data_IF_751629211795
#
_entry.id   IF_751629211795
#
_cell.length_a   1.000
_cell.length_b   1.000
_cell.length_c   1.000
_cell.angle_alpha   90.00
_cell.angle_beta   90.00
_cell.angle_gamma   90.00
#
_symmetry.space_group_name_H-M   'P 1'
#
loop_
_entity.id
_entity.type
_entity.pdbx_description
1 polymer ?
#
# COMPACT_ATOMS: atom_id res chain seq x y z
N UNK A 1 -11.94 23.24 -8.40
CA UNK A 1 -11.26 22.84 -7.36
C UNK A 1 -10.04 21.98 -8.05
N UNK A 2 -8.92 21.95 -7.53
CA UNK A 2 -7.68 21.77 -7.51
C UNK A 2 -7.31 20.04 -7.47
N UNK A 3 -6.19 19.76 -7.77
CA UNK A 3 -6.01 18.10 -7.05
C UNK A 3 -6.27 18.09 -5.74
N UNK A 4 -5.55 18.80 -4.96
CA UNK A 4 -5.26 19.24 -3.74
C UNK A 4 -6.74 18.81 -2.77
N UNK A 5 -7.42 19.72 -3.38
CA UNK A 5 -9.08 19.88 -2.75
C UNK A 5 -9.41 18.29 -3.04
N UNK A 6 -9.32 17.87 -4.17
CA UNK A 6 -10.27 16.05 -4.57
C UNK A 6 -9.51 15.57 -3.60
N UNK A 7 -8.62 15.45 -3.34
CA UNK A 7 -7.21 14.43 -2.49
C UNK A 7 -7.99 14.62 -1.01
N UNK A 8 -7.98 15.51 -0.35
CA UNK A 8 -9.16 15.83 0.72
C UNK A 8 -10.24 15.64 0.99
N UNK A 9 -10.82 15.83 -0.11
CA UNK A 9 -12.49 15.61 0.28
C UNK A 9 -12.41 14.00 0.03
N UNK A 10 -12.09 13.23 -0.74
CA UNK A 10 -12.22 11.83 -1.24
C UNK A 10 -11.13 11.11 0.31
N UNK A 11 -10.41 11.34 0.79
CA UNK A 11 -10.13 11.20 1.98
C UNK A 11 -11.18 11.06 3.02
N UNK A 12 -11.32 12.20 3.39
CA UNK A 12 -12.79 12.10 4.21
C UNK A 12 -14.38 11.62 3.95
N UNK A 13 -14.08 11.55 2.45
CA UNK A 13 -15.25 10.38 2.30
C UNK A 13 -15.29 9.41 2.36
N UNK A 14 -13.98 8.49 2.43
CA UNK A 14 -13.48 7.14 3.03
C UNK A 14 -13.95 7.21 4.29
N UNK A 15 -13.05 7.81 5.00
CA UNK A 15 -13.49 7.68 6.74
C UNK A 15 -14.74 7.85 6.62
N UNK A 16 -15.90 8.72 6.65
CA UNK A 16 -17.12 9.02 7.08
C UNK A 16 -17.85 7.99 6.52
N UNK A 17 -17.43 7.09 5.28
CA UNK A 17 -18.50 6.10 4.64
C UNK A 17 -18.40 5.02 5.45
N UNK A 18 -17.01 4.93 6.24
CA UNK A 18 -15.87 3.81 6.82
C UNK A 18 -17.21 3.73 8.31
N UNK A 19 -17.13 5.04 9.10
CA UNK A 19 -17.40 5.12 9.96
C UNK A 19 -18.99 5.13 10.46
N UNK A 20 -19.66 4.97 9.23
CA UNK A 20 -21.29 5.13 8.75
C UNK A 20 -21.80 3.66 8.67
N UNK A 21 -20.75 3.17 8.68
CA UNK A 21 -21.29 1.41 8.39
C UNK A 21 -21.87 1.07 7.31
N UNK A 22 -22.70 1.97 6.61
CA UNK A 22 -23.39 2.07 5.50
C UNK A 22 -22.95 0.30 4.82
N UNK A 23 -24.57 -0.08 4.31
CA UNK A 23 -24.61 -1.60 3.91
C UNK A 23 -23.69 -2.17 2.59
N UNK A 24 -23.44 -0.18 1.37
CA UNK A 24 -22.81 -0.41 0.17
C UNK A 24 -21.44 0.40 0.58
N UNK A 25 -20.80 0.22 2.01
CA UNK A 25 -19.21 0.75 2.42
C UNK A 25 -18.22 0.52 1.35
N UNK A 26 -18.82 -1.08 1.39
CA UNK A 26 -17.32 -1.12 0.40
C UNK A 26 -17.17 -1.34 -0.87
N UNK A 27 -18.26 -1.01 -1.69
CA UNK A 27 -18.62 -0.69 -3.48
C UNK A 27 -18.53 0.89 -3.40
N UNK A 28 -18.61 1.15 -2.00
CA UNK A 28 -18.65 3.24 -2.00
C UNK A 28 -17.11 2.90 -2.09
N UNK A 29 -16.50 2.75 -1.01
CA UNK A 29 -14.89 2.63 -0.83
C UNK A 29 -14.10 2.42 -1.82
N UNK A 30 -14.22 1.29 -2.17
CA UNK A 30 -13.69 0.85 -3.71
C UNK A 30 -13.79 1.90 -4.74
N UNK A 31 -15.18 2.55 -4.95
CA UNK A 31 -15.06 3.88 -6.19
C UNK A 31 -14.38 5.29 -5.55
N UNK A 32 -14.41 5.17 -4.26
CA UNK A 32 -13.47 6.39 -3.59
C UNK A 32 -11.71 6.06 -4.24
N UNK A 33 -11.75 5.12 -3.32
CA UNK A 33 -10.27 4.99 -3.70
C UNK A 33 -9.27 5.12 -5.22
N UNK A 34 -10.62 4.29 -6.07
CA UNK A 34 -10.31 4.28 -7.42
C UNK A 34 -9.89 5.80 -7.93
N UNK A 35 -11.08 6.73 -7.38
CA UNK A 35 -10.76 8.16 -8.05
C UNK A 35 -9.14 8.69 -7.45
N UNK A 36 -9.24 8.37 -5.85
CA UNK A 36 -8.39 9.18 -4.81
C UNK A 36 -7.08 8.36 -5.52
N UNK A 37 -6.64 7.17 -6.14
CA UNK A 37 -5.57 7.06 -7.17
C UNK A 37 -5.60 7.78 -8.02
N UNK A 38 -6.21 8.17 -8.51
CA UNK A 38 -6.08 9.46 -10.19
C UNK A 38 -5.41 10.38 -9.89
N UNK A 39 -6.36 11.00 -8.96
CA UNK A 39 -5.96 12.56 -8.12
C UNK A 39 -4.49 12.45 -7.71
N UNK A 40 -3.78 11.26 -6.79
CA UNK A 40 -2.54 11.39 -6.39
C UNK A 40 -1.01 10.73 -7.36
N UNK A 41 -1.68 10.66 -8.37
CA UNK A 41 -0.79 10.67 -9.79
C UNK A 41 -0.53 11.98 -9.97
N UNK A 42 -0.95 13.66 -9.82
CA UNK A 42 -0.49 14.33 -10.56
C UNK A 42 0.18 14.88 -9.20
N UNK A 43 1.10 15.87 -9.74
CA UNK A 43 2.10 16.45 -8.40
C UNK A 43 1.05 17.67 -7.69
N UNK A 44 1.24 17.95 -5.94
CA UNK A 44 0.25 18.40 -5.25
C UNK A 44 1.19 19.97 -5.32
N UNK A 45 0.35 20.74 -5.22
CA UNK A 45 0.99 22.22 -5.00
C UNK A 45 1.11 22.67 -3.56
N UNK A 46 0.34 21.86 -2.46
CA UNK A 46 0.42 22.18 -0.85
C UNK A 46 0.05 20.77 -0.61
N UNK A 47 1.51 19.39 -0.66
CA UNK A 47 1.05 18.36 0.02
C UNK A 47 0.30 17.61 1.64
N UNK A 48 1.00 19.56 2.30
CA UNK A 48 0.49 19.58 3.90
C UNK A 48 -1.06 19.04 4.07
N UNK A 49 -1.47 20.32 3.16
CA UNK A 49 -3.15 20.16 2.58
C UNK A 49 -3.37 19.32 2.56
N UNK A 50 -3.33 19.22 1.44
CA UNK A 50 -3.97 18.10 0.22
C UNK A 50 -3.95 16.34 1.23
N UNK A 51 -2.89 16.02 1.73
CA UNK A 51 -2.65 14.96 2.86
C UNK A 51 -2.25 14.88 3.81
N UNK A 52 -3.43 15.67 4.62
CA UNK A 52 -3.39 16.30 6.36
C UNK A 52 -4.55 15.01 6.83
N UNK A 53 -5.08 14.29 6.33
CA UNK A 53 -6.14 12.90 7.01
C UNK A 53 -5.31 11.53 6.29
N UNK A 54 -3.94 11.80 6.18
CA UNK A 54 -3.65 10.15 4.98
C UNK A 54 -3.70 9.16 6.22
N UNK A 55 -3.40 9.66 7.76
CA UNK A 55 -3.59 8.30 8.22
C UNK A 55 -4.64 7.81 8.76
N UNK A 56 -5.32 8.44 9.17
CA UNK A 56 -6.72 8.31 9.08
C UNK A 56 -7.66 7.42 8.09
N UNK A 57 -7.54 8.23 6.88
CA UNK A 57 -7.78 7.44 5.36
C UNK A 57 -7.15 6.14 5.78
N UNK A 58 -6.08 5.74 5.41
CA UNK A 58 -5.12 4.35 5.65
C UNK A 58 -5.84 3.52 6.88
N UNK A 59 -6.33 3.94 8.52
CA UNK A 59 -7.02 3.45 9.18
C UNK A 59 -8.00 2.74 8.56
N UNK A 60 -9.01 3.31 8.38
CA UNK A 60 -9.96 3.30 7.61
C UNK A 60 -10.81 2.04 6.49
N UNK A 61 -9.19 2.27 5.79
CA UNK A 61 -8.92 1.30 4.50
C UNK A 61 -8.43 -0.03 5.33
N UNK A 62 -7.84 0.27 6.31
CA UNK A 62 -7.21 -1.30 6.96
C UNK A 62 -8.80 -2.12 7.83
N UNK A 63 -9.32 -1.08 8.23
CA UNK A 63 -10.90 -2.22 8.51
C UNK A 63 -11.74 -2.21 7.05
N UNK A 64 -11.56 -1.64 6.45
CA UNK A 64 -12.48 -2.07 5.30
C UNK A 64 -12.10 -3.44 4.54
N UNK A 65 -10.69 -3.61 4.55
CA UNK A 65 -10.20 -4.39 4.22
C UNK A 65 -10.43 -5.83 5.02
N UNK A 66 -10.14 -5.38 6.36
CA UNK A 66 -10.58 -6.52 7.23
C UNK A 66 -11.64 -7.13 7.18
N UNK A 67 -13.01 -6.29 7.04
CA UNK A 67 -14.33 -6.46 7.07
C UNK A 67 -14.89 -7.16 6.02
N UNK A 68 -14.37 -6.44 4.78
CA UNK A 68 -14.87 -7.53 3.16
C UNK A 68 -13.42 -8.29 2.57
N UNK A 69 -13.13 -8.97 3.35
CA UNK A 69 -11.57 -9.61 2.49
C UNK A 69 -12.41 -10.53 1.00
N UNK A 70 -11.34 -10.53 0.14
CA UNK A 70 -11.83 -11.12 -1.21
C UNK A 70 -12.16 -10.65 -2.62
N UNK A 71 -12.40 -9.09 -1.89
CA UNK A 71 -13.08 -8.24 -2.79
C UNK A 71 -11.96 -7.47 -3.49
N UNK A 72 -11.45 -8.63 -4.68
CA UNK A 72 -9.92 -8.39 -5.52
C UNK A 72 -10.16 -7.10 -5.54
N UNK A 73 -10.89 -6.16 -6.45
CA UNK A 73 -11.30 -5.12 -6.67
C UNK A 73 -10.93 -3.84 -5.94
N UNK A 74 -11.69 -3.50 -4.71
CA UNK A 74 -11.18 -3.47 -3.08
C UNK A 74 -9.78 -2.95 -2.91
N UNK A 75 -9.53 -4.31 -2.86
CA UNK A 75 -8.37 -4.44 -2.42
C UNK A 75 -7.13 -4.26 -3.91
N UNK A 76 -7.26 -4.41 -4.71
CA UNK A 76 -6.49 -3.53 -6.04
C UNK A 76 -6.52 -2.05 -5.77
N UNK A 77 -7.68 -1.62 -5.34
CA UNK A 77 -7.89 -0.17 -5.95
C UNK A 77 -6.96 0.65 -4.48
N UNK A 78 -7.22 0.19 -2.98
CA UNK A 78 -6.66 0.26 -1.78
C UNK A 78 -5.34 0.05 -2.04
N UNK A 79 -4.14 -0.72 -2.81
CA UNK A 79 -3.26 -0.91 -2.93
C UNK A 79 -2.21 0.03 -3.46
N UNK A 80 -3.32 0.22 -4.75
CA UNK A 80 -2.63 1.67 -5.91
C UNK A 80 -2.43 3.34 -4.94
N UNK A 81 -4.02 3.01 -4.27
CA UNK A 81 -4.10 4.68 -3.10
C UNK A 81 -2.10 4.50 -2.62
N UNK A 82 -2.46 3.59 -2.09
CA UNK A 82 -1.12 2.92 -1.56
C UNK A 82 0.32 3.63 -1.91
N UNK A 83 0.62 2.80 -3.22
CA UNK A 83 1.71 2.77 -3.90
C UNK A 83 1.60 4.50 -4.34
N UNK A 84 0.78 5.21 -4.33
CA UNK A 84 0.63 6.45 -4.70
C UNK A 84 1.14 7.49 -4.31
N UNK A 85 0.51 6.97 -2.43
CA UNK A 85 1.07 7.66 -1.76
C UNK A 85 2.60 7.47 -1.53
N UNK A 86 2.87 6.79 -1.17
CA UNK A 86 4.33 5.62 -1.51
C UNK A 86 5.46 6.02 -2.24
N UNK A 87 5.09 6.46 -3.38
CA UNK A 87 5.98 6.60 -4.62
C UNK A 87 6.61 7.82 -4.51
N UNK A 88 5.85 8.92 -3.71
CA UNK A 88 6.61 10.28 -4.02
C UNK A 88 8.03 10.27 -2.62
N UNK A 89 8.15 8.85 -1.86
CA UNK A 89 9.10 8.87 -0.76
C UNK A 89 10.61 8.84 -2.11
N UNK A 90 10.66 8.38 -3.04
CA UNK A 90 12.01 8.53 -4.01
C UNK A 90 12.08 9.83 -4.64
N UNK A 91 10.85 10.78 -4.37
CA UNK A 91 11.32 12.16 -4.55
C UNK A 91 11.98 13.06 -3.26
N UNK A 92 11.02 12.65 -1.89
CA UNK A 92 11.08 13.18 -1.22
C UNK A 92 11.14 12.45 0.31
N UNK A 93 12.19 11.83 0.25
CA UNK A 93 12.47 10.73 1.69
C UNK A 93 11.95 11.12 2.71
N UNK A 94 11.69 12.42 3.39
CA UNK A 94 11.46 12.99 3.88
C UNK A 94 9.93 12.85 4.54
N UNK A 95 9.24 12.77 2.92
CA UNK A 95 7.66 12.77 2.91
C UNK A 95 6.90 12.38 4.41
N UNK A 96 6.31 12.97 4.97
CA UNK A 96 5.52 11.63 6.53
C UNK A 96 4.28 11.24 5.94
N UNK A 97 3.54 12.02 4.61
CA UNK A 97 2.95 11.18 4.04
C UNK A 97 2.42 10.20 3.49
N UNK A 98 3.58 9.20 3.29
CA UNK A 98 4.33 8.60 2.28
C UNK A 98 4.29 7.15 2.78
N UNK A 99 5.30 6.49 2.66
CA UNK A 99 5.60 5.31 2.88
C UNK A 99 5.75 4.95 4.79
N UNK A 100 5.90 6.34 5.75
CA UNK A 100 5.83 6.69 7.02
C UNK A 100 4.18 6.10 7.11
N UNK A 101 3.28 7.19 6.56
CA UNK A 101 1.34 7.04 7.04
C UNK A 101 1.23 5.69 6.41
N UNK A 102 1.95 4.96 5.98
CA UNK A 102 1.60 3.72 5.72
C UNK A 102 2.13 2.38 6.70
N UNK A 103 3.24 2.95 6.79
CA UNK A 103 3.97 1.65 8.23
C UNK A 103 2.74 2.25 9.78
N UNK A 104 2.88 3.49 9.53
CA UNK A 104 2.20 4.01 10.95
C UNK A 104 0.48 3.82 11.83
N UNK A 105 0.08 3.66 10.09
CA UNK A 105 -1.48 2.82 10.12
C UNK A 105 -1.78 1.34 9.95
N UNK A 106 -1.03 0.92 10.06
CA UNK A 106 -1.12 -0.69 10.37
C UNK A 106 -1.30 -1.28 8.59
N UNK A 107 -1.35 -0.81 7.70
CA UNK A 107 -1.91 -0.96 6.44
C UNK A 107 -0.34 -1.91 5.67
N UNK A 108 0.94 -1.32 6.16
CA UNK A 108 2.04 -2.46 6.18
C UNK A 108 2.02 -3.77 6.52
N UNK A 109 1.37 -3.84 8.13
CA UNK A 109 1.25 -5.25 8.53
C UNK A 109 0.17 -5.85 7.48
N UNK A 110 -1.02 -5.16 7.55
CA UNK A 110 -2.52 -5.49 6.20
C UNK A 110 -2.17 -6.31 4.88
N UNK A 111 -1.34 -5.67 3.92
CA UNK A 111 -0.73 -6.26 3.17
C UNK A 111 -0.16 -7.04 3.35
N UNK A 112 1.08 -7.44 4.03
CA UNK A 112 1.92 -8.44 4.75
C UNK A 112 1.09 -9.33 5.10
N UNK A 113 0.35 -9.35 6.10
CA UNK A 113 -0.78 -10.46 6.30
C UNK A 113 -1.95 -10.97 5.03
N UNK A 114 -2.26 -10.17 4.31
CA UNK A 114 -2.75 -10.38 3.15
C UNK A 114 -2.05 -11.44 2.13
N UNK A 115 -0.88 -11.07 1.74
CA UNK A 115 -0.20 -11.90 1.00
C UNK A 115 0.07 -13.24 1.83
N UNK A 116 0.98 -13.34 3.27
CA UNK A 116 1.27 -14.46 4.30
C UNK A 116 0.01 -15.43 3.68
N UNK A 117 -1.50 -14.70 3.98
CA UNK A 117 -2.58 -15.82 4.38
C UNK A 117 -2.90 -16.01 2.94
N UNK A 118 -2.31 -15.95 1.71
CA UNK A 118 -2.71 -16.60 0.42
C UNK A 118 -3.79 -15.93 -0.14
N UNK A 119 -5.15 -14.67 0.06
CA UNK A 119 -6.03 -14.56 -0.21
C UNK A 119 -5.84 -13.62 -1.69
N UNK A 120 -4.92 -12.81 -1.76
CA UNK A 120 -4.12 -11.92 -3.08
C UNK A 120 -3.30 -13.04 -4.17
N UNK A 121 -3.26 -14.08 -4.02
CA UNK A 121 -2.65 -14.94 -4.84
C UNK A 121 -2.01 -14.93 -6.39
N UNK A 122 -3.83 -14.63 -6.32
CA UNK A 122 -4.13 -14.38 -7.83
C UNK A 122 -4.37 -12.79 -7.99
N UNK A 123 -4.13 -12.17 -7.46
CA UNK A 123 -4.82 -10.97 -7.79
C UNK A 123 -3.65 -9.75 -7.81
N UNK A 124 -3.45 -9.93 -9.40
CA UNK A 124 -2.80 -8.77 -10.07
C UNK A 124 -2.32 -7.49 -9.97
N UNK A 125 -3.87 -7.10 -9.29
CA UNK A 125 -3.95 -5.56 -9.47
C UNK A 125 -3.79 -4.95 -7.88
N UNK A 126 -3.79 -6.09 -7.09
CA UNK A 126 -2.86 -6.23 -5.84
C UNK A 126 -1.62 -6.44 -5.98
N UNK A 127 -1.19 -6.98 -6.18
CA UNK A 127 0.27 -7.60 -6.27
C UNK A 127 1.70 -6.76 -6.58
N UNK A 128 0.91 -5.85 -7.80
CA UNK A 128 2.38 -4.66 -8.31
C UNK A 128 2.49 -3.72 -7.51
N UNK A 129 0.83 -3.12 -7.04
CA UNK A 129 0.77 -1.95 -5.87
C UNK A 129 0.96 -2.07 -4.51
N UNK A 130 1.23 -3.69 -4.12
CA UNK A 130 1.53 -3.65 -2.45
C UNK A 130 3.25 -4.17 -2.45
N UNK A 131 3.67 -4.82 -3.89
CA UNK A 131 5.32 -4.78 -4.26
C UNK A 131 5.52 -3.36 -3.87
N UNK A 132 5.28 -2.34 -4.73
CA UNK A 132 5.74 -0.96 -4.79
C UNK A 132 5.64 -0.40 -3.07
N UNK A 133 4.78 -0.88 -2.59
CA UNK A 133 4.27 0.01 -1.46
C UNK A 133 5.58 -0.27 -0.85
N UNK A 134 5.63 -1.61 -0.70
CA UNK A 134 6.68 -2.22 0.25
C UNK A 134 8.50 -1.98 -0.36
N UNK A 135 8.31 -1.89 -1.34
CA UNK A 135 9.30 -0.98 -2.12
C UNK A 135 9.58 -0.05 -1.16
N UNK A 136 9.19 1.12 -1.42
CA UNK A 136 8.68 2.52 -0.91
C UNK A 136 9.03 2.83 0.64
N UNK A 137 8.57 1.25 0.98
CA UNK A 137 9.09 1.34 3.31
C UNK A 137 10.38 0.56 2.97
N UNK A 138 11.04 -0.03 2.14
CA UNK A 138 12.33 -0.60 2.67
C UNK A 138 13.35 0.91 2.17
N UNK A 139 12.84 1.73 1.30
CA UNK A 139 13.87 2.52 0.27
C UNK A 139 13.83 4.11 1.37
N UNK A 140 12.36 3.77 2.51
CA UNK A 140 12.45 4.66 3.21
C UNK A 140 13.02 4.09 4.90
N UNK A 141 14.01 4.88 4.88
CA UNK A 141 15.14 4.77 6.51
C UNK A 141 14.13 4.37 7.77
N UNK A 142 13.23 5.39 8.01
CA UNK A 142 12.03 4.85 9.47
C UNK A 142 11.47 4.07 8.51
N UNK A 143 11.09 3.66 7.71
CA UNK A 143 10.41 2.78 7.53
C UNK A 143 10.78 1.53 7.53
N UNK A 144 11.95 1.04 7.49
CA UNK A 144 12.90 0.10 6.79
C UNK A 144 12.94 -0.86 8.69
N UNK A 145 12.96 -0.36 9.55
CA UNK A 145 13.09 -1.43 10.77
C UNK A 145 11.79 -2.06 10.95
N UNK A 146 10.55 -1.32 11.02
CA UNK A 146 9.28 -1.89 10.52
C UNK A 146 8.97 -2.94 9.60
N UNK A 147 9.66 -2.90 7.95
CA UNK A 147 9.75 -3.85 7.21
C UNK A 147 10.53 -5.03 7.75
N UNK A 148 11.31 -4.74 8.60
CA UNK A 148 12.46 -6.32 8.79
C UNK A 148 11.51 -6.80 10.23
N UNK A 149 11.07 -6.18 10.69
CA UNK A 149 9.86 -6.91 11.78
C UNK A 149 8.65 -7.61 11.41
N UNK A 150 8.21 -6.85 9.87
CA UNK A 150 7.46 -7.64 9.12
C UNK A 150 7.38 -8.65 7.86
N UNK A 151 8.57 -8.21 7.42
CA UNK A 151 9.15 -9.04 6.29
C UNK A 151 8.91 -10.74 6.47
N UNK A 152 8.95 -11.40 7.31
CA UNK A 152 9.23 -12.36 7.93
C UNK A 152 7.94 -13.12 7.88
N UNK A 153 7.00 -12.39 7.77
CA UNK A 153 5.48 -13.50 7.54
C UNK A 153 5.30 -13.59 6.46
N UNK A 154 6.19 -13.01 5.48
CA UNK A 154 5.61 -12.81 4.08
C UNK A 154 6.11 -13.39 3.17
N UNK A 155 7.74 -13.41 3.61
CA UNK A 155 8.85 -13.50 2.56
C UNK A 155 8.78 -14.97 2.04
N UNK A 156 8.59 -15.88 2.73
CA UNK A 156 8.03 -17.64 2.24
C UNK A 156 7.29 -17.40 0.94
N UNK A 157 6.08 -16.82 1.22
CA UNK A 157 4.93 -16.63 -0.08
C UNK A 157 5.47 -15.66 -0.94
N UNK A 158 6.49 -14.90 -0.87
CA UNK A 158 7.03 -14.26 -1.99
C UNK A 158 7.55 -14.99 -2.55
N UNK A 159 8.50 -15.64 -1.94
CA UNK A 159 9.28 -16.53 -3.37
C UNK A 159 8.06 -17.63 -3.92
N UNK A 160 7.30 -18.27 -2.93
CA UNK A 160 5.78 -18.85 -4.46
C UNK A 160 5.15 -17.91 -5.56
N UNK A 161 5.18 -16.92 -5.18
CA UNK A 161 4.60 -15.94 -5.82
C UNK A 161 5.80 -15.45 -6.95
N UNK A 162 6.81 -15.14 -6.74
CA UNK A 162 7.71 -15.56 -8.31
C UNK A 162 7.47 -16.99 -9.04
N UNK A 163 7.76 -17.68 -8.44
CA UNK A 163 7.56 -19.17 -9.16
C UNK A 163 6.28 -19.20 -9.75
N UNK A 164 4.65 -18.70 -9.26
CA UNK A 164 3.69 -18.46 -9.39
C UNK A 164 3.14 -18.08 -10.87
N UNK A 165 3.75 -16.71 -10.64
CA UNK A 165 4.23 -15.79 -12.21
C UNK A 165 5.32 -15.52 -12.11
N UNK A 166 5.91 -16.24 -13.00
CA UNK A 166 7.41 -16.54 -13.62
C UNK A 166 7.39 -16.05 -15.17
N UNK A 167 5.94 -15.93 -15.33
CA UNK A 167 5.60 -15.59 -16.98
C UNK A 167 4.61 -14.35 -16.98
N UNK A 168 4.81 -13.39 -15.78
CA UNK A 168 3.84 -12.10 -15.87
C UNK A 168 5.32 -11.49 -15.29
N UNK A 169 5.97 -10.58 -16.55
CA UNK A 169 7.01 -9.83 -16.18
C UNK A 169 6.86 -8.01 -15.16
N UNK A 170 5.84 -8.12 -15.11
CA UNK A 170 5.32 -6.68 -14.63
C UNK A 170 5.31 -7.24 -13.03
N UNK A 171 4.39 -8.34 -12.58
CA UNK A 171 4.73 -8.81 -10.86
C UNK A 171 5.83 -8.97 -10.49
N UNK A 172 6.53 -10.01 -11.39
CA UNK A 172 8.13 -10.63 -11.32
C UNK A 172 9.18 -9.15 -10.78
N UNK A 173 8.77 -8.66 -12.28
CA UNK A 173 10.06 -6.85 -12.02
C UNK A 173 9.64 -6.70 -10.36
N UNK A 174 8.06 -6.24 -9.80
CA UNK A 174 8.04 -5.73 -8.75
C UNK A 174 8.30 -6.44 -7.33
N UNK A 175 8.01 -7.54 -7.57
CA UNK A 175 8.13 -8.85 -6.52
C UNK A 175 10.28 -8.85 -6.44
N UNK A 176 10.97 -8.46 -7.15
CA UNK A 176 12.48 -8.47 -7.64
C UNK A 176 12.91 -7.28 -6.90
N UNK A 177 12.41 -6.48 -7.17
CA UNK A 177 12.69 -5.05 -6.96
C UNK A 177 12.44 -4.27 -5.29
N UNK A 178 11.21 -4.57 -4.72
CA UNK A 178 11.45 -5.05 -3.78
C UNK A 178 12.22 -5.89 -2.36
N UNK A 179 13.08 -7.24 -3.07
CA UNK A 179 13.71 -8.07 -2.58
C UNK A 179 15.11 -7.14 -2.80
N UNK A 180 15.28 -6.32 -3.77
CA UNK A 180 16.57 -5.67 -4.13
C UNK A 180 16.71 -4.33 -3.34
N UNK A 181 15.90 -3.97 -2.79
CA UNK A 181 15.72 -2.88 -1.82
C UNK A 181 15.54 -3.09 -0.30
N UNK A 182 15.10 -4.09 -0.02
CA UNK A 182 14.98 -5.23 1.47
C UNK A 182 16.53 -5.48 1.53
N UNK A 183 16.99 -6.06 0.60
CA UNK A 183 18.62 -6.43 0.57
C UNK A 183 19.82 -5.48 0.92
N UNK A 184 18.95 -4.20 0.55
CA UNK A 184 20.52 -3.02 1.35
C UNK A 184 20.37 -2.76 2.92
N UNK A 185 19.59 -2.95 3.23
CA UNK A 185 19.86 -3.41 5.12
C UNK A 185 20.43 -5.02 5.16
N UNK A 186 21.92 -4.86 5.81
CA UNK A 186 22.39 -6.17 6.46
C UNK A 186 21.43 -7.31 6.87
N UNK A 187 20.89 -6.63 8.26
CA UNK A 187 20.09 -7.24 8.53
C UNK A 187 18.65 -8.17 8.07
N UNK A 188 18.17 -7.69 6.83
CA UNK A 188 16.96 -7.49 5.84
C UNK A 188 17.96 -8.49 4.91
N UNK A 189 18.78 -8.55 4.42
CA UNK A 189 19.66 -9.32 3.83
C UNK A 189 19.67 -10.75 4.20
N UNK A 190 20.04 -10.67 5.78
CA UNK A 190 20.06 -12.05 6.35
C UNK A 190 19.17 -13.29 6.06
N UNK A 191 17.77 -12.24 6.17
CA UNK A 191 16.62 -12.90 6.27
C UNK A 191 16.36 -13.46 4.79
N UNK A 192 16.90 -12.76 3.71
CA UNK A 192 16.53 -13.34 2.20
C UNK A 192 17.34 -14.60 1.94
N UNK A 193 18.42 -14.86 2.68
CA UNK A 193 19.62 -16.06 2.38
C UNK A 193 18.80 -17.25 3.05
N UNK A 194 17.69 -17.47 4.11
CA UNK A 194 17.19 -18.31 4.81
C UNK A 194 16.20 -19.39 4.16
#
# INVERSE_FOLDING_TARGET
>A
MGADEQIKSLMLQIIETVESGAEDTAQTVDILCGRLAVFLAAPLEDPRDALQHTEKCLGSLVATLQTYPGSERLEGNVALVCRRLCDRCFDDADDPYGAWAVAASGMLAQFAGMVAGETVLANKKFLGPAYRTFTACCANAYCMPTMVEVAPSFLPQTYTLLEMHKNDAETVARVLEFLRYFAEDPTACGLIVQ
#
